data_IF_528106680841
#
_entry.id   IF_528106680841
#
_cell.length_a   1.000
_cell.length_b   1.000
_cell.length_c   1.000
_cell.angle_alpha   90.00
_cell.angle_beta   90.00
_cell.angle_gamma   90.00
#
_symmetry.space_group_name_H-M   'P 1'
#
loop_
_entity.id
_entity.type
_entity.pdbx_description
1 polymer ?
#
# COMPACT_ATOMS: atom_id res chain seq x y z
N UNK A 1 -6.82 -7.90 14.18
CA UNK A 1 -7.96 -9.19 13.28
C UNK A 1 -7.36 -10.32 13.16
N UNK A 2 -8.09 -11.11 13.36
CA UNK A 2 -7.48 -12.67 13.54
C UNK A 2 -7.86 -13.58 11.82
N UNK A 3 -7.08 -14.41 11.42
CA UNK A 3 -7.71 -14.93 10.27
C UNK A 3 -8.38 -16.35 10.91
N UNK A 4 -9.30 -17.07 9.78
CA UNK A 4 -9.56 -18.37 10.08
C UNK A 4 -8.83 -19.30 10.12
N UNK A 5 -8.37 -20.00 11.03
CA UNK A 5 -6.77 -20.77 10.53
C UNK A 5 -7.28 -21.52 9.72
N UNK A 6 -8.16 -22.13 8.69
CA UNK A 6 -8.35 -23.19 7.85
C UNK A 6 -8.78 -22.20 6.58
N UNK A 7 -8.88 -20.92 6.62
CA UNK A 7 -8.74 -20.18 5.12
C UNK A 7 -7.55 -21.01 4.45
N UNK A 8 -8.11 -21.14 2.95
CA UNK A 8 -6.99 -21.67 1.94
C UNK A 8 -6.93 -20.13 1.32
N UNK A 9 -5.19 -19.71 1.30
CA UNK A 9 -4.91 -18.55 0.75
C UNK A 9 -4.38 -18.72 -0.72
N UNK A 10 -4.58 -18.42 -1.56
CA UNK A 10 -3.89 -18.28 -2.97
C UNK A 10 -2.76 -17.05 -2.84
N UNK A 11 -1.54 -17.53 -3.08
CA UNK A 11 -0.03 -16.46 -2.83
C UNK A 11 0.08 -16.05 -4.82
N UNK A 12 -0.92 -16.59 -5.31
CA UNK A 12 -0.79 -16.53 -6.31
C UNK A 12 -0.94 -15.00 -6.89
N UNK A 13 -1.76 -14.24 -6.39
CA UNK A 13 -1.97 -12.84 -6.19
C UNK A 13 -1.48 -11.94 -5.88
N UNK A 14 0.21 -12.68 -4.93
CA UNK A 14 1.19 -11.59 -4.33
C UNK A 14 1.84 -11.79 -5.22
N UNK A 15 2.74 -11.17 -6.12
CA UNK A 15 4.04 -11.30 -6.57
C UNK A 15 5.53 -11.22 -5.17
N UNK A 16 5.90 -12.14 -4.82
CA UNK A 16 7.05 -11.17 -4.08
C UNK A 16 8.73 -11.04 -4.79
N UNK A 17 8.90 -9.39 -4.76
CA UNK A 17 10.13 -9.08 -5.62
C UNK A 17 11.08 -8.89 -4.44
N UNK A 18 10.91 -9.54 -3.13
CA UNK A 18 11.80 -9.28 -2.17
C UNK A 18 13.39 -9.70 -2.33
N UNK A 19 14.28 -8.94 -2.19
CA UNK A 19 15.66 -9.73 -2.69
C UNK A 19 15.73 -9.78 -4.16
N UNK A 20 14.71 -8.89 -4.97
CA UNK A 20 15.36 -9.40 -6.43
C UNK A 20 15.94 -7.98 -5.94
N UNK A 21 17.00 -7.75 -6.18
CA UNK A 21 17.77 -6.87 -6.47
C UNK A 21 17.59 -6.36 -7.91
N UNK A 22 16.86 -5.37 -8.34
CA UNK A 22 16.70 -4.93 -9.41
C UNK A 22 17.42 -4.63 -10.56
N UNK A 23 17.01 -5.91 -11.37
CA UNK A 23 17.97 -6.59 -12.49
C UNK A 23 18.80 -5.74 -13.50
N UNK A 24 20.21 -6.27 -13.10
CA UNK A 24 21.18 -4.99 -13.17
C UNK A 24 20.88 -3.91 -14.48
N UNK A 25 21.09 -2.84 -13.52
CA UNK A 25 20.81 -1.27 -14.43
C UNK A 25 21.57 -1.76 -15.62
N UNK A 26 21.22 -2.16 -16.57
CA UNK A 26 21.24 -1.93 -18.10
C UNK A 26 21.63 -0.11 -18.13
N UNK A 27 23.29 0.03 -17.96
CA UNK A 27 23.72 1.31 -18.12
C UNK A 27 23.31 1.85 -19.49
N UNK A 28 22.32 1.85 -19.16
CA UNK A 28 21.66 3.07 -20.50
C UNK A 28 22.41 4.48 -20.06
N UNK A 29 22.99 5.42 -21.13
CA UNK A 29 24.04 6.36 -21.02
C UNK A 29 23.58 7.29 -20.16
N UNK A 30 22.66 7.61 -18.88
CA UNK A 30 22.46 8.53 -18.41
C UNK A 30 22.81 8.38 -16.93
N UNK A 31 22.96 7.11 -16.72
CA UNK A 31 23.76 6.97 -15.36
C UNK A 31 24.67 6.89 -15.19
N UNK A 32 25.79 6.40 -16.35
CA UNK A 32 26.88 6.94 -16.88
C UNK A 32 27.77 8.59 -16.71
N UNK A 33 26.67 9.01 -16.92
CA UNK A 33 26.68 10.56 -17.75
C UNK A 33 26.54 10.85 -15.50
N UNK A 34 25.71 10.66 -15.27
CA UNK A 34 25.46 11.14 -13.64
C UNK A 34 27.07 11.00 -12.89
N UNK A 35 27.26 9.50 -12.45
CA UNK A 35 28.57 9.18 -12.16
C UNK A 35 29.54 10.05 -12.54
N UNK A 36 29.87 10.32 -14.24
CA UNK A 36 30.55 11.47 -14.30
C UNK A 36 30.57 12.38 -14.19
N UNK A 37 29.79 13.35 -13.90
CA UNK A 37 29.20 14.61 -13.32
C UNK A 37 29.38 14.16 -11.58
N UNK A 38 29.05 13.94 -11.06
CA UNK A 38 29.40 13.94 -9.79
C UNK A 38 31.00 13.35 -9.30
N UNK A 39 31.46 12.59 -9.83
CA UNK A 39 32.80 12.39 -10.23
C UNK A 39 33.80 13.58 -10.71
N UNK A 40 33.47 14.38 -11.38
CA UNK A 40 34.16 15.53 -11.76
C UNK A 40 34.05 16.54 -10.54
N UNK A 41 32.95 16.62 -9.91
CA UNK A 41 32.40 17.36 -8.82
C UNK A 41 32.94 17.15 -7.77
N UNK A 42 33.34 15.63 -7.62
CA UNK A 42 34.16 15.31 -6.30
C UNK A 42 35.58 15.29 -6.23
N UNK A 43 36.01 15.15 -7.46
CA UNK A 43 37.26 15.21 -8.10
C UNK A 43 37.93 13.85 -7.82
N UNK A 44 36.97 12.51 -8.17
CA UNK A 44 37.23 11.34 -7.14
C UNK A 44 37.39 10.56 -8.88
N UNK A 45 38.25 9.63 -9.12
CA UNK A 45 38.00 8.67 -10.27
C UNK A 45 36.66 7.87 -10.32
N UNK A 46 36.37 8.24 -11.51
CA UNK A 46 34.80 7.63 -11.94
C UNK A 46 35.04 5.67 -11.98
N UNK A 47 36.14 5.15 -12.24
CA UNK A 47 36.56 4.00 -12.36
C UNK A 47 36.89 3.19 -10.77
N UNK A 48 36.72 4.13 -9.46
CA UNK A 48 36.67 3.46 -8.26
C UNK A 48 35.47 3.30 -7.91
N UNK A 49 34.49 4.85 -8.48
CA UNK A 49 33.38 4.36 -7.94
C UNK A 49 32.65 2.88 -8.51
N UNK A 50 32.66 2.84 -9.77
CA UNK A 50 32.48 1.62 -10.66
C UNK A 50 33.25 0.74 -9.60
N UNK A 51 34.14 -0.28 -9.34
CA UNK A 51 34.77 -0.81 -8.69
C UNK A 51 34.52 -0.72 -6.86
N UNK A 52 33.89 -0.18 -6.46
CA UNK A 52 32.83 0.18 -5.31
C UNK A 52 32.17 -0.50 -5.68
N UNK A 53 31.05 -0.73 -6.33
CA UNK A 53 29.96 -1.52 -5.98
C UNK A 53 30.43 -2.83 -5.80
N UNK A 54 29.91 -3.07 -5.02
CA UNK A 54 30.00 -4.79 -4.39
C UNK A 54 28.74 -5.93 -5.83
N UNK A 55 29.78 -6.81 -6.42
CA UNK A 55 29.69 -7.63 -7.20
C UNK A 55 29.08 -8.56 -5.84
N UNK A 56 28.19 -8.66 -5.32
CA UNK A 56 27.71 -10.03 -4.79
C UNK A 56 27.01 -10.75 -5.64
N UNK A 57 27.26 -11.63 -5.75
CA UNK A 57 26.71 -13.11 -5.86
C UNK A 57 25.92 -13.21 -5.39
N UNK A 58 24.36 -13.26 -5.25
CA UNK A 58 23.65 -13.29 -4.40
C UNK A 58 23.25 -14.78 -4.39
N UNK A 59 23.82 -15.58 -3.70
CA UNK A 59 23.31 -16.82 -3.10
C UNK A 59 21.95 -16.33 -2.40
N UNK A 60 20.72 -16.84 -2.94
CA UNK A 60 19.63 -16.87 -2.63
C UNK A 60 19.47 -18.45 -1.42
N UNK A 61 19.19 -17.92 -0.14
CA UNK A 61 19.37 -18.70 1.17
C UNK A 61 18.16 -19.86 0.74
N UNK A 62 17.91 -21.14 0.32
CA UNK A 62 17.10 -21.96 0.04
C UNK A 62 15.93 -21.74 1.40
N UNK A 63 16.58 -21.31 2.73
CA UNK A 63 15.71 -21.79 3.22
C UNK A 63 14.56 -20.11 3.83
N UNK A 64 15.00 -19.18 2.84
CA UNK A 64 13.82 -17.93 3.09
C UNK A 64 12.38 -18.12 2.46
N UNK A 65 11.77 -18.09 3.58
CA UNK A 65 10.85 -17.90 3.47
C UNK A 65 9.88 -17.08 2.22
N UNK A 66 9.06 -17.25 1.71
CA UNK A 66 8.75 -16.65 0.69
C UNK A 66 6.94 -16.87 0.59
N UNK A 67 6.01 -16.10 0.20
CA UNK A 67 4.63 -15.75 0.34
C UNK A 67 4.14 -17.00 -0.24
N UNK A 68 5.03 -17.60 -1.69
CA UNK A 68 4.22 -19.10 -1.82
C UNK A 68 4.42 -20.11 -0.72
N UNK A 69 4.74 -19.73 0.29
CA UNK A 69 4.49 -20.91 1.58
C UNK A 69 3.11 -20.44 2.37
N UNK A 70 2.65 -19.22 2.09
CA UNK A 70 1.55 -18.81 2.68
C UNK A 70 0.16 -19.84 1.96
N UNK A 71 -0.02 -20.61 2.89
CA UNK A 71 -1.29 -21.43 2.02
C UNK A 71 -2.41 -21.39 3.13
N UNK A 72 -2.24 -20.62 4.39
CA UNK A 72 -3.48 -20.62 5.23
C UNK A 72 -3.34 -19.76 6.19
N UNK A 73 -4.82 -19.50 6.13
CA UNK A 73 -5.16 -18.58 7.75
C UNK A 73 -4.18 -18.23 9.10
N UNK A 74 -4.12 -19.97 9.11
CA UNK A 74 -3.01 -20.50 10.15
C UNK A 74 -1.40 -19.54 10.10
N UNK A 75 -0.80 -19.79 8.83
CA UNK A 75 0.38 -18.82 8.12
C UNK A 75 0.16 -17.29 8.49
N UNK A 76 -0.92 -16.99 7.93
CA UNK A 76 -1.17 -15.60 8.10
C UNK A 76 -1.29 -14.95 9.70
N UNK A 77 -2.27 -15.57 10.41
CA UNK A 77 -1.43 -15.19 12.06
C UNK A 77 -0.10 -15.95 12.62
N UNK A 78 0.71 -16.07 11.91
CA UNK A 78 1.93 -15.93 12.11
C UNK A 78 3.21 -15.12 11.65
N UNK A 79 2.92 -14.76 10.45
CA UNK A 79 3.88 -14.29 9.37
C UNK A 79 3.17 -12.96 8.62
N UNK A 80 3.54 -11.94 9.05
CA UNK A 80 3.31 -10.19 7.97
C UNK A 80 3.17 -10.80 6.44
N UNK A 81 3.63 -11.06 5.85
CA UNK A 81 3.67 -11.24 4.86
C UNK A 81 3.13 -12.21 3.98
N UNK A 82 2.50 -13.06 4.91
CA UNK A 82 1.30 -14.50 4.76
C UNK A 82 0.03 -14.06 5.20
N UNK A 83 -0.19 -12.25 6.09
CA UNK A 83 -1.50 -11.67 6.56
C UNK A 83 -1.32 -10.60 5.74
N UNK A 84 -0.12 -10.32 4.75
CA UNK A 84 -0.50 -9.36 3.67
C UNK A 84 -1.37 -10.57 2.18
N UNK A 85 -1.38 -11.40 1.98
CA UNK A 85 -1.82 -12.50 1.50
C UNK A 85 -2.68 -12.97 1.76
N UNK A 86 -3.85 -12.96 3.06
CA UNK A 86 -4.74 -13.29 3.04
C UNK A 86 -5.50 -11.58 3.20
N UNK A 87 -5.12 -10.29 3.39
CA UNK A 87 -5.39 -9.31 3.14
C UNK A 87 -6.07 -9.19 1.88
N UNK A 88 -5.07 -9.34 0.99
CA UNK A 88 -5.14 -9.30 -0.83
C UNK A 88 -6.38 -10.21 -1.21
N UNK A 89 -6.34 -10.92 -0.72
CA UNK A 89 -7.71 -12.67 -1.09
C UNK A 89 -8.95 -12.27 -0.53
N UNK A 90 -8.96 -11.96 0.83
CA UNK A 90 -10.49 -11.00 1.31
C UNK A 90 -10.63 -10.00 0.41
N UNK A 91 -9.85 -9.24 0.53
CA UNK A 91 -10.34 -7.32 -0.13
C UNK A 91 -11.35 -8.03 -1.62
N UNK A 92 -10.32 -8.72 -2.36
CA UNK A 92 -10.43 -8.81 -3.90
C UNK A 92 -11.90 -9.87 -3.70
N UNK A 93 -11.81 -10.77 -3.55
CA UNK A 93 -12.97 -11.66 -2.87
C UNK A 93 -14.01 -10.87 -3.02
N UNK A 94 -14.30 -9.67 -1.67
CA UNK A 94 -15.38 -8.68 -1.24
C UNK A 94 -15.34 -8.10 -2.91
N UNK A 95 -14.70 -7.39 -3.35
CA UNK A 95 -14.72 -6.25 -4.63
C UNK A 95 -15.14 -7.23 -5.44
N UNK A 96 -14.92 -8.15 -6.24
CA UNK A 96 -15.41 -9.23 -7.02
C UNK A 96 -16.99 -9.15 -6.64
N UNK A 97 -17.29 -9.56 -5.66
CA UNK A 97 -18.98 -10.10 -5.17
C UNK A 97 -19.47 -8.97 -4.97
N UNK A 98 -19.25 -7.35 -4.72
CA UNK A 98 -20.01 -6.32 -4.29
C UNK A 98 -20.31 -5.70 -5.87
N UNK A 99 -19.27 -5.58 -6.19
CA UNK A 99 -19.54 -5.03 -7.72
C UNK A 99 -20.58 -6.09 -8.62
N UNK A 100 -20.38 -6.93 -8.68
CA UNK A 100 -20.98 -7.85 -9.74
C UNK A 100 -22.44 -7.83 -9.08
N UNK A 101 -22.39 -7.66 -8.19
CA UNK A 101 -23.99 -7.48 -7.23
C UNK A 101 -24.80 -5.86 -8.26
N UNK A 102 -23.83 -4.83 -8.15
CA UNK A 102 -24.50 -3.70 -9.32
C UNK A 102 -23.81 -3.94 -10.76
N UNK A 103 -23.79 -4.73 -11.25
CA UNK A 103 -23.63 -5.56 -12.93
C UNK A 103 -21.90 -4.82 -13.21
N UNK A 104 -20.81 -4.44 -12.62
CA UNK A 104 -19.67 -4.26 -12.75
C UNK A 104 -18.92 -5.47 -12.35
N UNK A 105 -17.82 -5.79 -13.79
CA UNK A 105 -17.15 -6.73 -13.22
C UNK A 105 -15.56 -6.02 -12.87
N UNK A 106 -15.29 -6.86 -11.84
CA UNK A 106 -13.91 -6.23 -11.33
C UNK A 106 -12.74 -6.83 -11.57
N UNK A 107 -11.45 -6.48 -11.96
CA UNK A 107 -10.36 -7.18 -12.41
C UNK A 107 -9.49 -7.56 -11.25
N UNK A 108 -8.87 -8.62 -11.24
CA UNK A 108 -7.75 -8.46 -9.91
C UNK A 108 -6.74 -7.40 -10.09
N UNK A 109 -6.24 -7.13 -9.46
CA UNK A 109 -5.05 -6.51 -9.24
C UNK A 109 -3.85 -7.13 -8.33
N UNK A 110 -2.45 -7.60 -8.56
CA UNK A 110 -1.78 -8.00 -8.05
C UNK A 110 -1.04 -7.21 -7.40
N UNK A 111 -0.83 -7.59 -5.99
CA UNK A 111 0.29 -7.15 -5.13
C UNK A 111 1.70 -7.01 -4.98
N UNK A 112 2.34 -6.39 -5.30
CA UNK A 112 3.57 -6.62 -5.16
C UNK A 112 4.72 -6.11 -4.32
N UNK A 113 5.25 -7.36 -3.42
CA UNK A 113 6.12 -6.98 -2.29
C UNK A 113 7.62 -6.78 -2.76
N UNK A 114 8.10 -5.22 -2.49
CA UNK A 114 9.69 -5.04 -2.90
C UNK A 114 9.86 -5.16 -1.43
N UNK A 115 11.60 -4.47 -1.88
CA UNK A 115 12.42 -4.01 -0.96
C UNK A 115 13.06 -2.86 -1.58
N UNK A 116 12.73 -1.64 -0.80
CA UNK A 116 13.50 -0.29 -0.80
C UNK A 116 13.34 0.25 -2.42
N UNK A 117 13.43 -0.69 -3.20
CA UNK A 117 13.53 -0.09 -4.21
C UNK A 117 12.52 -0.93 -5.60
N UNK A 118 11.39 -0.15 -6.36
CA UNK A 118 10.93 -1.46 -7.17
C UNK A 118 10.74 -0.46 -8.61
N UNK A 119 10.49 -0.91 -9.65
CA UNK A 119 10.05 -0.54 -11.01
C UNK A 119 8.40 -0.72 -11.13
N UNK A 120 7.28 0.44 -11.07
CA UNK A 120 6.58 0.09 -11.58
C UNK A 120 6.09 0.75 -13.04
N UNK A 121 4.85 0.08 -13.23
CA UNK A 121 4.18 0.76 -14.48
C UNK A 121 4.17 2.72 -14.39
N UNK A 122 3.72 3.20 -13.20
CA UNK A 122 3.86 4.36 -12.92
C UNK A 122 5.23 5.04 -12.71
N UNK A 123 6.54 4.70 -13.07
CA UNK A 123 7.62 4.77 -12.42
C UNK A 123 8.35 3.83 -11.66
N UNK A 124 9.52 4.65 -11.41
CA UNK A 124 10.83 3.94 -10.15
C UNK A 124 10.11 4.28 -8.87
N UNK A 125 9.95 3.53 -8.36
CA UNK A 125 9.19 3.88 -6.72
C UNK A 125 9.84 3.24 -5.55
N UNK A 126 9.91 4.07 -4.55
CA UNK A 126 11.16 3.32 -3.54
C UNK A 126 10.28 3.43 -2.12
N UNK A 127 10.81 2.89 -1.26
CA UNK A 127 9.92 2.72 0.15
C UNK A 127 9.43 3.60 0.50
N UNK A 128 10.33 5.13 0.71
CA UNK A 128 9.65 6.16 1.26
C UNK A 128 8.66 6.87 1.12
N UNK A 129 8.02 6.40 -0.26
CA UNK A 129 6.93 7.00 -0.97
C UNK A 129 5.61 6.40 -0.31
N UNK A 130 5.49 5.14 0.59
CA UNK A 130 4.79 4.35 1.00
C UNK A 130 4.39 3.36 0.04
N UNK A 131 3.21 2.81 0.53
CA UNK A 131 2.03 1.84 -0.04
C UNK A 131 1.25 2.71 -1.42
N UNK A 132 1.34 2.00 -2.56
CA UNK A 132 0.60 2.36 -3.26
C UNK A 132 -0.10 1.77 -4.98
N UNK A 133 -1.04 2.06 -5.49
CA UNK A 133 -1.76 1.56 -6.37
C UNK A 133 -1.19 2.11 -7.77
N UNK A 134 -0.89 1.47 -9.11
CA UNK A 134 -0.09 2.18 -9.76
C UNK A 134 -1.39 1.99 -11.04
N UNK A 135 -2.16 2.72 -11.35
CA UNK A 135 -3.27 2.84 -12.51
C UNK A 135 -2.64 2.11 -13.96
N UNK A 136 -1.60 2.61 -14.22
CA UNK A 136 -0.71 1.84 -15.08
C UNK A 136 -0.68 0.55 -15.46
N UNK A 137 -0.16 -0.02 -15.11
CA UNK A 137 0.09 -1.77 -14.48
C UNK A 137 -0.94 -2.29 -14.20
N UNK A 138 -1.82 -1.72 -13.39
CA UNK A 138 -3.29 -2.11 -12.51
C UNK A 138 -2.50 -2.93 -11.49
N UNK A 139 -1.08 -2.55 -10.52
CA UNK A 139 -0.95 -3.00 -9.34
C UNK A 139 -0.88 -2.69 -8.20
N UNK A 140 -0.73 -3.34 -7.26
CA UNK A 140 -0.48 -2.58 -5.37
C UNK A 140 1.16 -3.19 -5.15
N UNK A 141 1.38 -2.02 -4.69
CA UNK A 141 3.29 -2.55 -4.56
C UNK A 141 3.17 -1.92 -3.11
N UNK A 142 3.82 -2.21 -1.97
CA UNK A 142 4.01 -2.39 -0.91
C UNK A 142 5.44 -2.85 -0.25
N UNK A 143 5.99 -2.07 0.14
CA UNK A 143 7.06 -1.95 1.01
C UNK A 143 6.23 -2.49 2.31
N UNK A 144 6.82 -4.03 3.01
CA UNK A 144 6.67 -4.39 4.50
C UNK A 144 7.49 -3.58 5.63
N UNK A 145 8.69 -2.78 5.32
CA UNK A 145 8.84 -1.41 6.12
C UNK A 145 8.14 -0.30 6.48
N UNK A 146 7.61 -0.22 5.73
CA UNK A 146 6.19 1.36 5.54
C UNK A 146 5.51 0.55 7.23
N UNK A 147 5.17 -0.48 7.24
CA UNK A 147 4.26 -0.47 8.92
C UNK A 147 5.32 -0.16 9.92
N UNK A 148 6.54 -0.68 10.34
CA UNK A 148 7.33 0.03 10.94
C UNK A 148 7.59 1.52 10.98
N UNK A 149 7.49 1.94 9.73
CA UNK A 149 7.13 3.38 9.47
C UNK A 149 6.41 4.22 10.05
N UNK A 150 5.19 3.19 9.38
CA UNK A 150 3.73 3.62 9.99
C UNK A 150 3.83 4.50 11.34
N UNK A 151 4.55 3.10 12.42
CA UNK A 151 4.44 3.52 14.20
C UNK A 151 5.87 4.84 14.23
N UNK A 152 6.69 4.17 14.00
CA UNK A 152 7.83 5.47 14.39
C UNK A 152 8.31 5.95 13.98
N UNK A 153 7.75 6.22 12.42
CA UNK A 153 7.68 7.96 11.70
C UNK A 153 6.67 8.67 11.61
N UNK A 154 5.45 7.79 11.86
CA UNK A 154 4.13 8.44 11.50
C UNK A 154 3.15 8.48 12.96
N UNK A 155 3.69 8.05 13.97
CA UNK A 155 3.17 7.77 15.49
C UNK A 155 2.05 7.05 15.36
N UNK A 156 1.76 6.42 14.43
CA UNK A 156 0.77 4.84 15.00
C UNK A 156 0.29 4.03 15.56
N UNK A 157 -0.09 3.47 16.41
CA UNK A 157 -0.07 2.04 17.35
C UNK A 157 0.18 0.81 16.28
N UNK A 158 -0.12 1.12 15.13
CA UNK A 158 0.69 -0.42 14.57
C UNK A 158 -0.39 -1.79 14.34
N UNK A 159 -0.43 -2.63 14.40
CA UNK A 159 -0.58 -4.31 14.50
C UNK A 159 -1.73 -4.25 13.40
N UNK A 160 -1.91 -5.91 12.82
CA UNK A 160 -2.34 -5.92 11.94
C UNK A 160 -3.74 -5.90 11.76
N UNK A 161 -4.40 -4.68 11.96
CA UNK A 161 -5.54 -4.29 11.12
C UNK A 161 -5.32 -2.72 10.91
N UNK A 162 -3.36 -2.21 11.48
CA UNK A 162 -3.41 -1.34 10.79
C UNK A 162 -2.75 -1.54 9.24
N UNK A 163 -2.20 -2.87 9.27
CA UNK A 163 -1.83 -3.43 8.23
C UNK A 163 -2.66 -3.54 7.15
N UNK A 164 -4.07 -4.12 7.29
CA UNK A 164 -5.03 -4.30 7.04
C UNK A 164 -5.81 -3.37 6.09
N UNK A 165 -6.25 -1.82 6.70
CA UNK A 165 -6.65 -1.04 6.60
C UNK A 165 -5.34 0.12 5.15
N UNK A 166 -4.41 -0.15 5.49
CA UNK A 166 -3.22 0.12 4.54
C UNK A 166 -3.56 -0.43 2.83
N UNK A 167 -3.47 -1.83 3.27
CA UNK A 167 -4.03 -2.61 1.96
C UNK A 167 -5.23 -2.13 1.23
N UNK A 168 -6.34 -2.40 2.18
CA UNK A 168 -7.79 -1.85 2.06
C UNK A 168 -7.50 -0.42 1.17
N UNK A 169 -7.02 0.86 1.75
CA UNK A 169 -7.16 1.42 0.81
C UNK A 169 -6.42 1.45 -0.06
N UNK A 170 -5.15 0.96 -0.43
CA UNK A 170 -4.40 0.97 -2.10
C UNK A 170 -5.55 0.05 -2.92
N UNK A 171 -6.07 -0.86 -2.55
CA UNK A 171 -7.38 -1.36 -3.51
C UNK A 171 -8.76 -0.73 -3.21
N UNK A 172 -8.63 0.34 -2.49
CA UNK A 172 -9.73 1.32 -2.41
C UNK A 172 -9.83 2.17 -4.05
N UNK A 173 -8.01 2.56 -4.25
CA UNK A 173 -7.42 2.88 -5.57
C UNK A 173 -8.22 2.57 -7.36
N UNK A 174 -7.63 1.40 -6.61
CA UNK A 174 -8.01 0.45 -7.34
C UNK A 174 -9.39 0.12 -7.81
N UNK A 175 -10.34 -0.14 -7.24
CA UNK A 175 -12.07 0.01 -7.05
C UNK A 175 -12.08 1.68 -7.66
N UNK A 176 -11.23 2.42 -7.55
CA UNK A 176 -12.29 3.82 -8.23
C UNK A 176 -11.26 3.69 -9.68
N UNK A 177 -10.45 3.14 -9.98
CA UNK A 177 -9.78 2.36 -11.45
C UNK A 177 -10.76 1.93 -12.12
N UNK A 178 -11.26 0.51 -11.47
CA UNK A 178 -12.32 -0.08 -12.21
C UNK A 178 -14.01 0.62 -12.33
N UNK A 179 -13.95 1.43 -11.44
CA UNK A 179 -15.51 2.44 -11.61
C UNK A 179 -15.36 3.47 -12.54
N UNK A 180 -14.15 3.59 -12.98
CA UNK A 180 -13.83 4.75 -13.74
C UNK A 180 -13.42 6.37 -13.55
N UNK A 181 -13.50 6.35 -11.99
CA UNK A 181 -14.12 7.71 -11.18
C UNK A 181 -12.15 7.81 -10.61
N UNK A 182 -10.96 7.29 -11.09
CA UNK A 182 -9.87 7.58 -10.78
C UNK A 182 -9.34 8.62 -11.85
N UNK A 183 -9.35 9.76 -10.69
CA UNK A 183 -8.79 11.58 -11.68
C UNK A 183 -7.04 11.71 -11.62
N UNK A 184 -6.83 12.03 -12.77
CA UNK A 184 -5.13 12.46 -13.02
C UNK A 184 -4.71 13.68 -12.58
N UNK A 185 -6.26 14.43 -11.76
CA UNK A 185 -6.03 15.71 -11.33
C UNK A 185 -4.97 15.90 -10.01
N UNK A 186 -4.32 16.71 -10.07
CA UNK A 186 -3.07 16.47 -8.91
C UNK A 186 -3.28 18.09 -8.29
N UNK A 187 -4.15 18.67 -8.11
CA UNK A 187 -4.73 20.26 -7.41
C UNK A 187 -4.69 19.90 -6.06
N UNK A 188 -4.35 20.80 -4.76
CA UNK A 188 -3.52 20.47 -3.61
C UNK A 188 -5.19 21.40 -3.02
N UNK A 189 -5.23 20.75 -1.70
CA UNK A 189 -5.99 21.50 -0.94
C UNK A 189 -7.41 20.63 -0.46
N UNK A 190 -8.16 21.11 0.43
CA UNK A 190 -8.66 20.21 1.39
C UNK A 190 -10.37 20.13 0.86
N UNK A 191 -10.35 20.78 -0.37
CA UNK A 191 -11.89 20.54 -1.41
C UNK A 191 -11.09 19.63 -2.38
N UNK A 192 -9.62 19.79 -2.52
CA UNK A 192 -9.39 19.29 -4.40
C UNK A 192 -9.69 17.98 -4.51
N UNK A 193 -9.76 17.66 -5.60
CA UNK A 193 -10.28 16.07 -6.21
C UNK A 193 -9.35 14.87 -5.81
N UNK A 194 -8.04 15.66 -5.81
CA UNK A 194 -6.85 14.60 -4.94
C UNK A 194 -7.30 13.88 -3.79
N UNK A 195 -7.82 15.05 -2.68
CA UNK A 195 -8.19 14.77 -1.43
C UNK A 195 -9.66 13.92 -1.29
N UNK A 196 -10.17 14.08 -1.97
CA UNK A 196 -11.70 13.49 -2.54
C UNK A 196 -11.38 11.99 -2.99
N UNK A 197 -10.64 12.03 -3.56
CA UNK A 197 -9.65 10.23 -4.01
C UNK A 197 -9.47 9.43 -3.19
N UNK A 198 -8.44 10.34 -2.19
CA UNK A 198 -8.11 9.99 -0.90
C UNK A 198 -8.93 9.43 0.12
N UNK A 199 -10.16 10.16 0.68
CA UNK A 199 -11.15 9.98 1.29
C UNK A 199 -11.73 9.04 0.84
N UNK A 200 -12.54 8.96 -0.36
CA UNK A 200 -13.05 8.11 -1.24
C UNK A 200 -12.81 6.25 -0.92
N UNK A 201 -11.19 6.20 -1.13
CA UNK A 201 -10.24 5.13 -0.91
C UNK A 201 -10.27 4.61 0.86
N UNK A 202 -10.79 5.75 1.59
CA UNK A 202 -10.85 5.21 3.05
C UNK A 202 -12.22 4.55 3.35
N UNK A 203 -13.25 5.53 2.34
CA UNK A 203 -14.36 4.84 2.58
C UNK A 203 -15.09 3.61 2.28
N UNK A 204 -13.72 3.18 1.08
CA UNK A 204 -14.20 1.88 0.36
C UNK A 204 -13.24 0.54 1.23
N UNK A 205 -12.00 1.57 1.96
CA UNK A 205 -11.19 0.49 3.06
C UNK A 205 -12.28 0.05 4.45
N UNK A 206 -13.22 0.80 4.81
CA UNK A 206 -14.40 1.16 5.67
C UNK A 206 -14.95 0.01 5.29
N UNK A 207 -15.64 0.25 4.14
CA UNK A 207 -16.66 -0.53 3.40
C UNK A 207 -16.57 -1.94 3.40
N UNK A 208 -15.27 -2.23 3.16
CA UNK A 208 -14.58 -3.97 3.01
C UNK A 208 -14.25 -4.13 4.56
N UNK A 209 -14.29 -3.35 5.05
CA UNK A 209 -13.59 -3.74 6.85
C UNK A 209 -15.00 -4.28 7.55
N UNK A 210 -16.04 -3.42 7.01
CA UNK A 210 -17.19 -3.94 7.40
C UNK A 210 -17.73 -5.39 7.08
N UNK A 211 -17.42 -6.12 6.10
CA UNK A 211 -17.76 -7.18 4.96
C UNK A 211 -16.75 -8.12 5.08
N UNK A 212 -15.69 -7.66 5.57
CA UNK A 212 -14.36 -8.61 5.79
C UNK A 212 -14.70 -10.06 6.63
N UNK A 213 -15.16 -10.22 7.16
CA UNK A 213 -15.55 -11.78 7.71
C UNK A 213 -16.43 -12.34 6.70
N UNK A 214 -17.17 -11.80 6.23
CA UNK A 214 -18.43 -12.24 4.61
C UNK A 214 -17.61 -13.20 4.03
N UNK A 215 -16.11 -12.67 3.71
CA UNK A 215 -15.58 -13.71 2.59
C UNK A 215 -15.18 -14.77 3.77
N UNK A 216 -15.03 -15.18 4.22
CA UNK A 216 -14.65 -16.60 5.58
C UNK A 216 -13.13 -16.29 5.57
N UNK A 217 -12.40 -15.65 5.14
CA UNK A 217 -10.94 -14.97 5.55
C UNK A 217 -10.49 -15.23 6.76
N UNK A 218 -11.48 -13.89 7.52
CA UNK A 218 -11.32 -13.08 8.35
C UNK A 218 -12.47 -13.04 9.70
N UNK A 219 -12.00 -13.34 10.96
CA UNK A 219 -12.84 -13.44 11.50
C UNK A 219 -13.72 -11.86 11.87
N UNK A 220 -14.85 -11.36 12.43
CA UNK A 220 -15.47 -10.49 12.54
C UNK A 220 -14.28 -9.54 13.45
N UNK A 221 -13.93 -8.07 12.78
CA UNK A 221 -13.66 -7.11 13.50
C UNK A 221 -13.72 -6.81 14.52
N UNK A 222 -13.04 -6.51 15.86
CA UNK A 222 -13.28 -6.07 17.02
C UNK A 222 -13.12 -4.59 17.07
N UNK A 223 -13.62 -3.90 18.73
CA UNK A 223 -13.45 -2.35 18.94
C UNK A 223 -11.87 -1.75 18.43
N UNK A 224 -11.54 -2.34 19.24
CA UNK A 224 -9.67 -2.71 19.01
C UNK A 224 -9.23 -2.68 17.75
N UNK A 225 -9.41 -3.32 16.96
CA UNK A 225 -9.65 -3.27 15.12
C UNK A 225 -9.55 -2.12 14.43
N UNK A 226 -11.37 -2.04 14.83
CA UNK A 226 -11.68 -0.72 14.32
C UNK A 226 -10.57 0.69 15.09
N UNK A 227 -10.54 0.96 16.23
CA UNK A 227 -9.38 1.84 16.51
C UNK A 227 -8.37 1.99 15.51
N UNK A 228 -7.97 0.51 15.96
CA UNK A 228 -6.40 1.01 15.68
C UNK A 228 -6.27 0.67 13.58
N UNK A 229 -7.66 0.77 13.07
CA UNK A 229 -7.41 1.59 11.45
C UNK A 229 -7.30 3.08 11.77
N UNK A 230 -8.66 3.45 12.56
CA UNK A 230 -8.95 4.90 12.63
C UNK A 230 -7.59 6.12 13.25
N UNK A 231 -6.94 5.10 13.75
CA UNK A 231 -5.46 5.51 14.01
C UNK A 231 -4.64 5.59 13.19
N UNK A 232 -4.80 4.59 12.18
CA UNK A 232 -3.77 4.36 10.81
C UNK A 232 -4.21 5.33 10.06
N UNK A 233 -5.40 5.71 9.93
CA UNK A 233 -5.82 6.48 8.78
C UNK A 233 -5.28 8.22 9.38
N UNK A 234 -5.45 8.46 10.52
CA UNK A 234 -5.29 9.68 11.27
C UNK A 234 -3.68 10.00 11.15
N UNK A 235 -2.64 8.42 11.41
CA UNK A 235 -1.35 8.99 11.42
C UNK A 235 -0.74 9.61 10.22
N UNK A 236 -1.65 8.88 9.09
CA UNK A 236 -1.00 9.73 7.41
C UNK A 236 -2.32 11.24 7.07
N UNK A 237 -2.62 11.45 7.95
CA UNK A 237 -3.20 12.78 7.46
C UNK A 237 -2.28 13.91 6.91
N UNK A 238 -2.63 14.69 6.11
CA UNK A 238 -1.90 15.84 5.93
C UNK A 238 -1.55 16.88 6.95
N UNK A 239 -2.57 16.96 8.06
CA UNK A 239 -2.32 17.81 9.21
C UNK A 239 -1.26 17.64 10.10
N UNK A 240 -1.88 16.14 10.15
CA UNK A 240 -0.27 15.49 11.21
C UNK A 240 0.73 15.76 10.79
N UNK A 241 0.91 14.91 9.35
CA UNK A 241 2.56 14.73 8.83
C UNK A 241 2.84 16.29 8.93
N UNK A 242 2.25 16.94 8.54
CA UNK A 242 2.78 18.55 8.41
C UNK A 242 3.18 19.20 9.70
N UNK A 243 2.37 18.99 10.60
CA UNK A 243 2.96 19.55 11.92
C UNK A 243 3.77 18.86 12.40
N UNK A 244 4.01 17.49 12.53
CA UNK A 244 5.54 16.80 12.81
C UNK A 244 6.49 17.10 12.26
N UNK A 245 6.23 17.31 10.87
CA UNK A 245 7.57 17.80 9.93
C UNK A 245 7.97 19.16 9.97
N UNK A 246 6.93 19.99 9.76
CA UNK A 246 7.52 21.83 9.45
C UNK A 246 6.75 22.41 10.57
N UNK A 247 6.21 21.64 11.50
CA UNK A 247 5.68 22.65 12.67
C UNK A 247 4.28 23.62 12.24
N UNK A 248 3.86 23.05 11.31
CA UNK A 248 3.06 23.68 10.62
C UNK A 248 2.24 23.55 9.49
N UNK A 249 0.88 23.69 9.91
CA UNK A 249 -0.66 22.72 8.88
C UNK A 249 -0.69 24.01 8.05
N UNK A 250 -0.71 23.84 6.86
CA UNK A 250 -0.90 24.50 5.20
C UNK A 250 -1.77 23.41 4.59
N UNK A 251 -3.32 23.98 4.76
CA UNK A 251 -4.71 23.21 3.88
C UNK A 251 -4.52 22.80 2.54
N UNK A 252 -3.92 24.31 2.14
CA UNK A 252 -3.59 24.56 0.76
C UNK A 252 -2.73 23.50 0.14
N UNK A 253 -2.07 23.28 0.53
CA UNK A 253 -0.87 22.19 0.31
C UNK A 253 -1.26 20.74 0.53
N UNK A 254 -2.60 20.13 0.80
CA UNK A 254 -3.13 18.78 0.92
C UNK A 254 -3.37 18.33 -0.25
N UNK A 255 -3.20 17.10 -0.20
CA UNK A 255 -3.27 15.90 -0.98
C UNK A 255 -3.75 14.74 -0.70
N UNK A 256 -3.86 14.05 0.64
CA UNK A 256 -4.66 13.41 1.38
C UNK A 256 -5.64 13.55 2.45
N UNK A 257 -5.67 14.98 2.57
CA UNK A 257 -6.60 15.28 3.36
C UNK A 257 -6.37 15.52 4.92
N UNK A 258 -7.34 15.88 6.18
CA UNK A 258 -6.87 15.75 7.29
C UNK A 258 -7.04 14.68 7.89
N UNK A 259 -6.40 14.29 8.85
CA UNK A 259 -6.63 13.24 9.77
C UNK A 259 -8.02 12.72 9.99
N UNK A 260 -8.73 14.32 10.53
CA UNK A 260 -10.53 13.82 11.28
C UNK A 260 -10.96 13.62 9.73
N UNK A 261 -10.84 13.92 8.59
CA UNK A 261 -11.90 14.31 7.20
C UNK A 261 -10.83 11.95 6.93
N UNK A 262 -9.84 11.62 6.90
CA UNK A 262 -9.30 10.54 6.61
C UNK A 262 -10.32 9.51 7.63
N UNK A 263 -10.61 9.56 8.79
CA UNK A 263 -11.20 8.76 10.09
C UNK A 263 -12.47 9.31 9.88
N UNK A 264 -13.31 10.13 9.46
CA UNK A 264 -14.88 10.40 9.21
C UNK A 264 -15.15 9.28 8.13
N UNK A 265 -14.31 9.34 6.73
CA UNK A 265 -15.02 8.50 5.46
C UNK A 265 -14.58 6.77 5.91
N UNK A 266 -13.48 6.54 6.71
CA UNK A 266 -13.28 5.35 6.53
C UNK A 266 -14.64 4.94 7.39
N UNK A 267 -15.01 5.57 8.76
CA UNK A 267 -15.96 5.28 9.66
C UNK A 267 -17.52 5.20 8.71
N UNK A 268 -17.75 6.23 7.49
CA UNK A 268 -18.67 6.32 6.96
C UNK A 268 -19.02 5.42 6.53
N UNK A 269 -17.38 4.31 5.87
CA UNK A 269 -17.78 3.19 4.82
C UNK A 269 -18.12 1.92 5.48
N UNK A 270 -17.43 2.07 7.32
CA UNK A 270 -17.86 1.24 7.77
C UNK A 270 -19.10 0.85 8.50
N UNK A 271 -19.81 2.03 8.47
CA UNK A 271 -21.03 2.04 9.26
C UNK A 271 -22.18 2.14 8.46
N UNK A 272 -21.93 2.57 7.33
CA UNK A 272 -22.52 2.09 6.01
C UNK A 272 -22.41 1.00 5.22
N UNK A 273 -21.50 0.33 5.22
CA UNK A 273 -21.19 -1.07 3.97
C UNK A 273 -21.72 -1.26 3.11
N UNK A 274 -21.83 0.45 2.77
CA UNK A 274 -22.48 0.37 1.06
C UNK A 274 -21.31 1.42 0.55
N UNK A 275 -20.63 1.06 -0.36
CA UNK A 275 -19.91 1.56 -1.51
C UNK A 275 -20.83 2.64 -2.05
N UNK A 276 -21.63 2.67 -2.65
CA UNK A 276 -22.21 4.18 -3.49
C UNK A 276 -22.77 5.33 -2.22
N UNK A 277 -22.04 5.13 -1.07
CA UNK A 277 -22.10 6.01 -0.09
C UNK A 277 -21.01 6.74 0.32
N UNK A 278 -19.95 6.49 -0.77
CA UNK A 278 -18.58 6.48 -0.62
C UNK A 278 -18.53 7.77 -1.85
N UNK A 279 -19.05 8.97 -1.38
CA UNK A 279 -19.23 10.22 -2.34
C UNK A 279 -18.54 11.29 -1.54
N UNK A 280 -17.27 11.71 -0.89
CA UNK A 280 -16.55 12.68 -0.16
C UNK A 280 -17.00 14.32 -0.98
#
# INVERSE_FOLDING_TARGET
MTFNDNARLDPSQVEDARGRRGGGLAIGGGVTLVILVVSLLLGVDPTAILNAVPTDTTTTDPSAQTVADCKTGADANKREDCRIVGYVDAIQQYWTDALAKHGTQYTLAPTVLYTDVTQAGCGTASAQMGPFYCPVDGKVYLDLAFFAELQTRFGAKGGPFAEAYVVAHEYGHHVQDVLGILSNDQRTGPQSTSVKQELQADCFAGVWTKHAADTGYLQAPTQTDIASALDAAAAVGDDRIQRETSGRVAPEQWTHGSAAQRQQWFSTGYSTGDYTRCTP
#
